data_IF_751393289423
#
_entry.id   IF_751393289423
#
_cell.length_a   1.000
_cell.length_b   1.000
_cell.length_c   1.000
_cell.angle_alpha   90.00
_cell.angle_beta   90.00
_cell.angle_gamma   90.00
#
_symmetry.space_group_name_H-M   'P 1'
#
loop_
_entity.id
_entity.type
_entity.pdbx_description
1 polymer ?
#
# COMPACT_ATOMS: atom_id res chain seq x y z
N UNK A 1 0.25 6.30 8.21
CA UNK A 1 0.89 5.08 6.78
C UNK A 1 2.36 5.65 6.29
N UNK A 2 3.39 5.35 6.06
CA UNK A 2 4.32 6.09 5.36
C UNK A 2 4.72 5.93 3.70
N UNK A 3 4.96 6.99 3.47
CA UNK A 3 4.29 7.89 2.44
C UNK A 3 5.16 6.79 0.91
N UNK A 4 6.42 6.06 1.16
CA UNK A 4 6.98 5.30 0.38
C UNK A 4 5.70 4.00 0.01
N UNK A 5 4.75 3.42 1.10
CA UNK A 5 3.78 2.06 0.79
C UNK A 5 2.90 2.84 -0.02
N UNK A 6 2.77 4.09 0.27
CA UNK A 6 1.07 4.57 -0.56
C UNK A 6 1.91 5.07 -1.68
N UNK A 7 3.79 5.01 -2.27
CA UNK A 7 3.61 4.71 -3.74
C UNK A 7 3.71 3.79 -4.52
N UNK A 8 4.00 2.62 -3.28
CA UNK A 8 3.91 1.50 -3.70
C UNK A 8 2.57 0.69 -4.17
N UNK A 9 1.87 1.13 -3.63
CA UNK A 9 0.13 1.13 -3.98
C UNK A 9 -0.16 2.02 -5.19
N UNK A 10 0.35 2.91 -5.35
CA UNK A 10 0.28 3.29 -6.51
C UNK A 10 0.80 3.13 -7.65
N UNK A 11 1.74 2.63 -7.59
CA UNK A 11 2.56 1.99 -8.66
C UNK A 11 1.66 0.67 -9.15
N UNK A 12 1.60 -0.33 -8.13
CA UNK A 12 0.40 -1.52 -8.12
C UNK A 12 -0.93 -1.42 -8.99
N UNK A 13 -1.32 -0.07 -8.80
CA UNK A 13 -3.12 0.22 -9.31
C UNK A 13 -2.72 0.93 -10.51
N UNK A 14 -1.61 1.56 -10.57
CA UNK A 14 -1.50 2.05 -12.06
C UNK A 14 -1.08 1.15 -13.00
N UNK A 15 -0.54 -0.06 -12.23
CA UNK A 15 -0.10 -1.01 -13.29
C UNK A 15 1.32 -0.89 -13.79
N UNK A 16 1.89 -0.03 -13.28
CA UNK A 16 3.58 0.69 -13.99
C UNK A 16 4.05 -0.61 -13.92
N UNK A 17 5.24 -0.44 -15.14
CA UNK A 17 6.47 -1.54 -14.89
C UNK A 17 7.32 -0.82 -14.92
N UNK A 18 8.42 -1.66 -14.34
CA UNK A 18 9.70 -1.08 -13.46
C UNK A 18 10.40 0.33 -13.93
N UNK A 19 10.50 0.14 -15.53
CA UNK A 19 11.23 0.98 -16.11
C UNK A 19 10.17 2.52 -16.22
N UNK A 20 8.91 2.52 -16.20
CA UNK A 20 7.87 3.43 -15.88
C UNK A 20 7.87 4.14 -14.66
N UNK A 21 8.35 3.08 -13.34
CA UNK A 21 8.34 3.74 -11.91
C UNK A 21 9.80 4.13 -11.87
N UNK A 22 10.93 3.71 -12.50
CA UNK A 22 12.26 4.27 -12.52
C UNK A 22 12.10 5.89 -13.11
N UNK A 23 11.53 6.27 -14.71
CA UNK A 23 11.21 6.97 -15.10
C UNK A 23 10.41 8.15 -14.02
N UNK A 24 9.67 7.55 -13.40
CA UNK A 24 9.00 8.93 -12.42
C UNK A 24 9.67 9.34 -11.55
N UNK A 25 10.78 8.32 -11.40
CA UNK A 25 11.92 8.41 -9.89
C UNK A 25 12.61 9.57 -10.36
N UNK A 26 13.40 9.26 -11.65
CA UNK A 26 14.87 10.46 -12.61
C UNK A 26 13.66 11.47 -12.85
N UNK A 27 12.53 11.59 -13.44
CA UNK A 27 12.14 12.98 -13.30
C UNK A 27 11.87 13.65 -12.39
N UNK A 28 11.71 12.73 -11.37
CA UNK A 28 10.80 14.06 -10.25
C UNK A 28 9.65 13.77 -10.34
N UNK A 29 8.83 13.15 -11.10
CA UNK A 29 7.44 13.41 -11.65
C UNK A 29 6.53 12.79 -10.23
N UNK A 30 5.56 13.82 -10.08
CA UNK A 30 4.38 12.87 -9.12
C UNK A 30 4.21 11.90 -9.50
N UNK A 31 3.24 11.24 -8.47
CA UNK A 31 2.28 10.36 -8.57
C UNK A 31 0.53 10.55 -8.92
N UNK A 32 0.24 11.78 -8.78
CA UNK A 32 -0.63 12.75 -8.49
C UNK A 32 -1.43 13.09 -9.78
N UNK A 33 -0.34 12.81 -10.96
CA UNK A 33 -0.66 13.08 -12.14
C UNK A 33 -1.36 12.27 -13.04
N UNK A 34 -0.69 10.80 -12.98
CA UNK A 34 -0.88 9.13 -13.32
C UNK A 34 -2.19 9.46 -12.48
N UNK A 35 -2.08 9.21 -10.85
CA UNK A 35 -3.52 9.17 -10.36
C UNK A 35 -4.83 9.95 -10.79
N UNK A 36 -4.91 11.07 -11.06
CA UNK A 36 -5.96 11.93 -11.34
C UNK A 36 -6.37 11.50 -12.63
N UNK A 37 -5.65 11.32 -13.68
CA UNK A 37 -6.13 10.70 -14.66
C UNK A 37 -6.56 9.50 -15.22
N UNK A 38 -6.29 8.50 -13.97
CA UNK A 38 -6.70 7.17 -13.92
C UNK A 38 -7.93 6.86 -13.01
N UNK A 39 -7.88 7.69 -12.15
CA UNK A 39 -9.09 7.44 -10.95
C UNK A 39 -9.45 8.30 -10.03
N UNK A 40 -9.22 10.07 -10.68
CA UNK A 40 -9.62 11.18 -10.35
C UNK A 40 -9.02 12.03 -8.97
N UNK A 41 -7.84 10.55 -8.32
CA UNK A 41 -7.37 11.00 -6.78
C UNK A 41 -5.99 11.78 -6.69
N UNK A 42 -5.85 12.13 -5.70
CA UNK A 42 -4.29 12.25 -5.51
C UNK A 42 -3.41 11.47 -4.58
N UNK A 43 -2.56 11.54 -4.54
CA UNK A 43 -1.68 10.22 -3.78
C UNK A 43 -2.53 10.41 -1.92
N UNK A 44 -2.64 11.77 -1.66
CA UNK A 44 -2.98 11.91 -0.34
C UNK A 44 -3.85 11.90 0.22
N UNK A 45 -5.20 11.48 -1.20
CA UNK A 45 -6.59 11.38 -1.02
C UNK A 45 -6.45 9.44 -1.51
N UNK A 46 -5.61 9.22 -1.99
CA UNK A 46 -5.32 7.70 -2.05
C UNK A 46 -4.76 6.67 -0.22
N UNK A 47 -4.16 7.72 0.47
CA UNK A 47 -3.16 7.37 1.45
C UNK A 47 -4.29 7.37 2.84
N UNK A 48 -5.75 8.65 2.43
CA UNK A 48 -6.82 8.04 3.35
C UNK A 48 -8.02 6.67 2.71
N UNK A 49 -7.77 6.51 1.59
CA UNK A 49 -8.48 5.40 1.34
C UNK A 49 -7.84 4.15 1.62
N UNK A 50 -6.35 3.96 1.05
CA UNK A 50 -5.81 2.96 1.98
C UNK A 50 -6.01 2.77 3.46
N UNK A 51 -6.06 3.74 4.29
CA UNK A 51 -6.05 3.93 5.97
C UNK A 51 -7.41 3.33 6.25
N UNK A 52 -8.33 3.83 5.41
CA UNK A 52 -9.59 3.42 5.69
C UNK A 52 -10.07 1.79 5.21
N UNK A 53 -9.55 1.42 4.56
CA UNK A 53 -9.55 0.24 3.98
C UNK A 53 -9.39 -0.46 4.89
N UNK A 54 -7.04 -0.56 4.58
CA UNK A 54 -6.48 -1.19 5.73
C UNK A 54 -7.48 -2.02 7.22
N UNK A 55 -8.09 -1.43 8.07
CA UNK A 55 -8.66 -2.03 9.09
C UNK A 55 -9.58 -3.44 8.63
N UNK A 56 -10.04 -3.37 7.45
CA UNK A 56 -10.89 -4.36 6.60
C UNK A 56 -10.55 -5.50 6.42
N UNK A 57 -9.07 -5.68 5.85
CA UNK A 57 -8.23 -6.68 5.73
C UNK A 57 -8.26 -7.93 6.52
N UNK A 58 -8.26 -9.45 6.19
CA UNK A 58 -7.82 -9.79 6.91
C UNK A 58 -6.50 -9.85 8.26
N UNK A 59 -6.77 -9.96 9.14
CA UNK A 59 -5.74 -10.31 10.24
C UNK A 59 -4.31 -11.69 9.36
N UNK A 60 -2.84 -10.63 9.74
CA UNK A 60 -2.16 -12.15 9.60
C UNK A 60 -1.17 -11.74 10.16
N UNK A 61 -0.55 -12.93 10.47
CA UNK A 61 0.92 -12.85 11.33
C UNK A 61 1.96 -12.00 10.80
N UNK A 62 2.52 -11.07 11.80
CA UNK A 62 3.88 -9.94 10.79
C UNK A 62 5.11 -10.90 11.32
N UNK A 63 5.48 -11.13 10.57
CA UNK A 63 6.73 -12.33 10.70
C UNK A 63 8.33 -12.01 11.67
N UNK A 64 8.12 -10.55 11.91
CA UNK A 64 9.47 -9.69 12.56
C UNK A 64 9.10 -9.26 13.60
N UNK A 65 7.34 -9.12 14.41
CA UNK A 65 7.67 -8.07 15.74
C UNK A 65 6.71 -9.20 16.10
N UNK A 66 5.94 -10.62 15.43
CA UNK A 66 5.07 -11.38 16.07
C UNK A 66 3.98 -11.47 16.61
N UNK A 67 3.43 -9.75 15.75
CA UNK A 67 1.79 -9.63 16.27
C UNK A 67 0.87 -9.61 15.11
N UNK A 68 -0.70 -9.77 15.24
CA UNK A 68 -1.11 -10.00 14.62
C UNK A 68 -1.64 -8.18 14.00
N UNK A 69 -1.60 -8.15 12.37
CA UNK A 69 -1.93 -6.96 11.50
C UNK A 69 -2.81 -7.14 10.29
N UNK A 70 -3.29 -6.23 10.24
CA UNK A 70 -4.34 -5.99 9.54
C UNK A 70 -3.23 -5.70 8.05
N UNK A 71 -3.65 -6.38 7.08
CA UNK A 71 -2.43 -5.79 5.92
C UNK A 71 -2.97 -5.96 4.57
N UNK A 72 -2.79 -5.54 3.77
CA UNK A 72 -2.74 -5.64 2.07
C UNK A 72 -0.98 -6.37 2.20
N UNK A 73 -1.38 -7.57 1.17
CA UNK A 73 -0.39 -8.62 0.65
C UNK A 73 -0.49 -8.36 -0.57
N UNK A 74 0.83 -8.65 -1.38
CA UNK A 74 0.91 -8.69 -2.61
C UNK A 74 1.80 -10.19 -2.57
N UNK A 75 1.08 -11.04 -3.48
CA UNK A 75 1.78 -12.32 -4.10
C UNK A 75 2.93 -12.49 -4.91
N UNK A 76 4.35 -12.34 -5.16
CA UNK A 76 4.99 -13.14 -5.98
C UNK A 76 5.93 -13.94 -5.86
N UNK A 77 5.81 -15.13 -6.97
CA UNK A 77 6.37 -16.30 -7.32
C UNK A 77 5.75 -17.23 -5.86
N UNK A 78 6.85 -17.15 -5.14
CA UNK A 78 6.14 -18.46 -4.01
C UNK A 78 6.51 -17.59 -2.61
N UNK A 79 6.73 -15.96 -2.68
CA UNK A 79 6.52 -14.93 -1.88
C UNK A 79 5.37 -14.06 -1.72
N UNK A 80 5.52 -13.67 -0.22
CA UNK A 80 4.48 -12.72 0.04
C UNK A 80 4.94 -11.56 0.67
N UNK A 81 4.54 -10.41 0.71
CA UNK A 81 5.18 -8.99 0.70
C UNK A 81 3.55 -7.76 1.03
N UNK A 82 4.33 -7.65 2.15
CA UNK A 82 2.88 -6.41 3.17
C UNK A 82 3.45 -5.65 2.56
N UNK A 83 2.57 -5.01 1.82
CA UNK A 83 2.61 -3.62 1.05
C UNK A 83 1.87 -2.14 1.84
N UNK A 84 1.00 -2.35 2.84
CA UNK A 84 0.36 -1.44 4.08
C UNK A 84 -0.03 -2.47 5.12
N UNK A 85 -0.12 -2.23 6.43
CA UNK A 85 -0.17 -2.70 7.25
C UNK A 85 -0.91 -1.96 8.62
N UNK A 86 -1.60 -1.99 9.16
CA UNK A 86 -1.87 -0.88 10.67
C UNK A 86 -2.28 -2.61 11.85
N UNK A 87 -1.67 -2.18 12.80
CA UNK A 87 -1.70 -3.45 13.80
C UNK A 87 -3.14 -3.70 14.25
N UNK A 88 -3.55 -4.61 14.40
CA UNK A 88 -5.42 -5.13 14.88
C UNK A 88 -4.95 -4.53 16.19
N UNK A 89 -6.22 -3.92 16.59
CA UNK A 89 -6.12 -3.99 17.89
C UNK A 89 -6.09 -5.45 18.67
N UNK A 90 -5.57 -5.63 20.30
CA UNK A 90 -5.76 -6.85 20.96
C UNK A 90 -6.77 -7.00 21.12
N UNK A 91 -7.60 -7.98 20.86
CA UNK A 91 -8.93 -8.46 20.73
C UNK A 91 -8.60 -8.68 22.39
N UNK A 92 -9.58 -7.85 22.87
CA UNK A 92 -9.91 -7.78 24.51
C UNK A 92 -11.02 -9.13 24.23
N UNK A 93 -10.71 -10.12 24.22
CA UNK A 93 -12.04 -11.06 24.38
C UNK A 93 -12.47 -10.97 25.86
N UNK A 94 -13.10 -10.57 25.98
CA UNK A 94 -13.98 -11.00 27.39
C UNK A 94 -15.06 -11.92 27.60
#
# INVERSE_FOLDING_TARGET
>A
METYKTKLIAEQMLGLTPEQIDELIDTGEDYDTPLQAAFGIDLATLNKIIQALVPLTPKIFHPKNHHLVHAFVRYQGEHSYIIASQDAPADNDT
#
